data_IF_837190345695
#
_entry.id   IF_837190345695
#
_cell.length_a   1.000
_cell.length_b   1.000
_cell.length_c   1.000
_cell.angle_alpha   90.00
_cell.angle_beta   90.00
_cell.angle_gamma   90.00
#
_symmetry.space_group_name_H-M   'P 1'
#
loop_
_entity.id
_entity.type
_entity.pdbx_description
1 polymer ?
#
# COMPACT_ATOMS: atom_id res chain seq x y z
N UNK A 1 -15.20 -17.57 -30.40
CA UNK A 1 -14.13 -18.49 -29.87
C UNK A 1 -12.59 -18.37 -29.91
N UNK A 2 -12.05 -17.02 -28.99
CA UNK A 2 -10.91 -16.33 -29.60
C UNK A 2 -9.58 -17.69 -29.28
N UNK A 3 -8.58 -17.88 -30.06
CA UNK A 3 -7.70 -18.74 -29.88
C UNK A 3 -6.81 -17.48 -28.80
N UNK A 4 -6.40 -17.81 -27.47
CA UNK A 4 -5.48 -17.07 -26.76
C UNK A 4 -4.36 -17.34 -27.04
N UNK A 5 -3.27 -16.57 -28.26
CA UNK A 5 -2.23 -17.12 -28.48
C UNK A 5 -1.30 -16.79 -26.69
N UNK A 6 -0.65 -18.53 -26.58
CA UNK A 6 0.21 -18.75 -25.65
C UNK A 6 1.41 -17.56 -25.87
N UNK A 7 1.62 -16.81 -25.31
CA UNK A 7 2.95 -16.15 -25.54
C UNK A 7 4.38 -17.13 -25.21
N UNK A 8 5.12 -16.84 -26.21
CA UNK A 8 6.34 -17.76 -26.47
C UNK A 8 7.13 -17.88 -25.06
N UNK A 9 8.13 -18.50 -24.64
CA UNK A 9 8.71 -18.92 -24.24
C UNK A 9 9.84 -17.40 -23.66
N UNK A 10 10.40 -17.01 -24.46
CA UNK A 10 11.23 -15.88 -23.97
C UNK A 10 10.42 -14.28 -23.86
N UNK A 11 8.82 -14.68 -24.06
CA UNK A 11 8.35 -13.13 -23.74
C UNK A 11 8.06 -13.86 -22.23
N UNK A 12 7.30 -14.92 -21.93
CA UNK A 12 6.87 -15.33 -20.80
C UNK A 12 8.53 -15.26 -19.62
N UNK A 13 9.62 -15.30 -19.85
CA UNK A 13 10.80 -14.77 -18.94
C UNK A 13 11.09 -13.22 -18.88
N UNK A 14 10.63 -12.68 -19.88
CA UNK A 14 11.23 -11.03 -19.69
C UNK A 14 10.33 -10.47 -18.59
N UNK A 15 8.47 -10.91 -18.84
CA UNK A 15 7.46 -10.95 -18.25
C UNK A 15 7.86 -10.57 -16.72
N UNK A 16 8.02 -12.37 -16.47
CA UNK A 16 8.52 -12.84 -15.30
C UNK A 16 10.01 -12.33 -14.54
N UNK A 17 11.02 -11.59 -15.46
CA UNK A 17 12.13 -10.90 -14.70
C UNK A 17 11.49 -9.44 -14.26
N UNK A 18 10.55 -8.69 -15.46
CA UNK A 18 9.78 -7.66 -15.01
C UNK A 18 9.23 -7.29 -13.51
N UNK A 19 8.25 -8.59 -13.55
CA UNK A 19 7.64 -8.84 -11.78
C UNK A 19 8.60 -9.02 -10.85
N UNK A 20 9.56 -9.54 -11.11
CA UNK A 20 10.66 -9.62 -10.00
C UNK A 20 11.67 -8.60 -9.78
N UNK A 21 11.88 -7.87 -10.20
CA UNK A 21 12.13 -6.09 -10.34
C UNK A 21 11.25 -5.03 -9.83
N UNK A 22 9.80 -5.55 -10.31
CA UNK A 22 9.06 -4.67 -9.22
C UNK A 22 9.02 -4.84 -7.91
N UNK A 23 8.88 -6.50 -7.39
CA UNK A 23 9.01 -6.99 -6.26
C UNK A 23 10.40 -6.31 -5.97
N UNK A 24 11.15 -6.21 -5.64
CA UNK A 24 12.22 -5.41 -5.33
C UNK A 24 12.14 -4.56 -5.33
N UNK A 25 11.69 -3.45 -6.16
CA UNK A 25 11.18 -1.79 -6.18
C UNK A 25 9.95 -1.60 -4.70
N UNK A 26 9.76 -2.95 -4.26
CA UNK A 26 8.61 -2.82 -3.38
C UNK A 26 8.93 -1.89 -1.91
N UNK A 27 9.82 -2.61 -1.63
CA UNK A 27 10.61 -1.75 -0.43
C UNK A 27 10.73 -0.60 -0.35
N UNK A 28 11.68 0.05 -1.69
CA UNK A 28 11.82 1.10 -1.84
C UNK A 28 10.63 2.18 -2.14
N UNK A 29 9.72 1.73 -2.85
CA UNK A 29 8.34 2.54 -2.79
C UNK A 29 7.70 2.51 -1.81
N UNK A 30 7.49 1.78 -0.39
CA UNK A 30 7.16 2.06 0.42
C UNK A 30 7.90 2.91 1.74
N UNK A 31 9.21 2.70 1.64
CA UNK A 31 10.39 3.63 2.32
C UNK A 31 9.88 5.16 1.57
N UNK A 32 9.61 5.60 0.43
CA UNK A 32 9.61 6.51 -0.07
C UNK A 32 8.13 7.14 0.05
N UNK A 33 7.22 6.25 0.10
CA UNK A 33 5.64 6.42 0.63
C UNK A 33 5.84 6.96 2.30
N UNK A 34 6.60 6.47 2.91
CA UNK A 34 6.83 7.01 4.57
C UNK A 34 8.02 8.05 4.28
N UNK A 35 8.33 8.80 3.55
CA UNK A 35 9.20 9.63 3.56
C UNK A 35 10.95 9.06 4.13
N UNK A 36 11.49 7.89 4.13
CA UNK A 36 12.67 7.48 4.64
C UNK A 36 13.72 7.48 3.67
N UNK A 37 12.96 7.82 2.30
CA UNK A 37 14.39 8.04 1.50
C UNK A 37 14.91 9.27 1.24
N UNK A 38 16.16 9.76 1.22
CA UNK A 38 16.89 10.85 1.45
C UNK A 38 17.74 10.85 0.15
N UNK A 39 18.11 12.16 -0.20
CA UNK A 39 19.08 12.13 -1.20
C UNK A 39 19.25 11.37 -2.31
N UNK A 40 20.00 11.34 -2.72
CA UNK A 40 20.09 10.66 -4.13
C UNK A 40 19.11 9.03 -4.71
N UNK A 41 18.67 8.03 -3.64
CA UNK A 41 17.35 7.65 -3.79
C UNK A 41 16.26 7.70 -3.27
N UNK A 42 15.72 9.18 -3.05
CA UNK A 42 14.13 9.98 -3.46
C UNK A 42 14.74 10.38 -4.85
N UNK A 43 15.22 11.15 -5.18
CA UNK A 43 15.57 11.83 -7.02
C UNK A 43 15.00 10.41 -7.66
N UNK A 44 15.66 9.66 -7.37
CA UNK A 44 15.73 8.36 -8.45
C UNK A 44 14.34 7.46 -8.47
N UNK A 45 14.19 7.21 -6.84
CA UNK A 45 12.42 6.74 -7.33
C UNK A 45 11.45 7.74 -7.50
N UNK A 46 11.66 9.18 -7.05
CA UNK A 46 10.46 9.81 -7.50
C UNK A 46 10.95 9.83 -9.00
N UNK A 47 11.91 9.71 -10.03
CA UNK A 47 11.55 9.56 -11.69
C UNK A 47 11.30 8.00 -12.03
N UNK A 48 11.68 6.90 -11.18
CA UNK A 48 11.40 5.49 -11.47
C UNK A 48 9.38 5.97 -11.61
N UNK A 49 9.33 6.44 -10.66
CA UNK A 49 7.55 6.53 -9.93
C UNK A 49 6.62 7.43 -11.16
N UNK A 50 7.30 8.22 -11.53
CA UNK A 50 6.80 9.01 -13.00
C UNK A 50 6.58 8.36 -13.77
N UNK A 51 7.58 7.43 -14.38
CA UNK A 51 7.46 6.59 -15.62
C UNK A 51 6.91 5.51 -15.47
N UNK A 52 7.13 4.92 -14.27
CA UNK A 52 6.20 3.34 -13.91
C UNK A 52 5.24 3.70 -13.68
N UNK A 53 4.26 3.10 -14.13
CA UNK A 53 2.72 2.68 -14.36
C UNK A 53 2.45 2.03 -12.99
N UNK A 54 2.92 0.36 -12.54
CA UNK A 54 2.91 -0.49 -11.49
C UNK A 54 3.53 0.18 -10.81
N UNK A 55 4.39 0.98 -10.46
CA UNK A 55 5.04 1.55 -8.69
C UNK A 55 4.26 2.93 -8.92
N UNK A 56 3.95 3.94 -9.85
CA UNK A 56 2.83 4.58 -9.32
C UNK A 56 1.88 4.74 -8.90
N UNK A 57 0.91 3.07 -9.56
CA UNK A 57 -0.09 2.60 -8.60
C UNK A 57 0.09 1.73 -7.30
N UNK A 58 1.19 1.36 -6.79
CA UNK A 58 1.40 0.94 -5.90
C UNK A 58 1.46 2.01 -4.40
N UNK A 59 2.26 3.23 -5.17
CA UNK A 59 2.27 4.59 -4.18
C UNK A 59 1.23 4.87 -4.02
N UNK A 60 0.66 5.18 -5.07
CA UNK A 60 -0.67 5.98 -4.74
C UNK A 60 -1.71 5.75 -4.19
N UNK A 61 -1.86 3.55 -4.02
CA UNK A 61 -2.42 2.88 -3.09
C UNK A 61 -2.03 3.14 -1.47
N UNK A 62 -0.35 3.11 -1.26
CA UNK A 62 -0.24 3.08 0.12
C UNK A 62 -0.64 4.84 0.33
N UNK A 63 -0.18 5.26 -0.32
CA UNK A 63 -0.49 7.01 0.25
C UNK A 63 -2.42 7.03 0.34
N UNK A 64 -3.31 6.52 -0.02
CA UNK A 64 -4.57 6.23 -0.08
C UNK A 64 -5.02 5.49 1.23
N UNK A 65 -4.48 4.54 1.52
CA UNK A 65 -4.62 3.77 2.83
C UNK A 65 -3.66 4.45 3.93
N UNK A 66 -2.79 5.51 4.05
CA UNK A 66 -2.62 6.04 5.09
C UNK A 66 -2.96 7.57 4.77
N UNK A 67 -3.97 8.08 4.09
CA UNK A 67 -4.96 9.23 4.28
C UNK A 67 -5.85 8.66 4.88
N UNK A 68 -6.70 7.03 4.48
CA UNK A 68 -7.57 6.26 5.09
C UNK A 68 -7.47 6.66 6.92
N UNK A 69 -6.14 5.92 7.40
CA UNK A 69 -5.84 5.51 8.70
C UNK A 69 -6.13 7.29 9.42
N UNK A 70 -5.10 7.93 8.37
CA UNK A 70 -5.41 9.48 9.64
C UNK A 70 -6.72 10.03 9.65
N UNK A 71 -7.67 9.92 8.80
CA UNK A 71 -9.34 10.41 8.53
C UNK A 71 -10.09 9.19 9.28
N UNK A 72 -9.50 8.32 9.59
CA UNK A 72 -10.33 6.86 10.67
C UNK A 72 -10.20 7.63 12.06
N UNK A 73 -11.47 8.57 12.22
CA UNK A 73 -11.55 8.67 13.73
C UNK A 73 -11.27 7.29 14.43
N UNK A 74 -10.31 7.98 15.52
CA UNK A 74 -9.63 6.76 16.50
C UNK A 74 -11.04 6.34 17.23
N UNK A 75 -11.31 4.77 16.69
CA UNK A 75 -12.40 4.34 17.66
C UNK A 75 -11.21 4.11 18.61
N UNK A 76 -10.71 4.71 20.26
CA UNK A 76 -10.08 4.45 20.94
C UNK A 76 -11.12 3.52 21.26
N UNK A 77 -10.43 2.28 21.92
CA UNK A 77 -11.37 1.05 22.08
C UNK A 77 -11.92 2.10 23.63
N UNK A 78 -13.60 2.15 23.53
CA UNK A 78 -13.94 2.50 24.82
C UNK A 78 -13.09 2.28 26.18
N UNK A 79 -12.63 3.27 26.91
CA UNK A 79 -11.89 3.09 28.25
C UNK A 79 -13.22 1.93 29.28
N UNK A 80 -12.24 0.78 30.09
CA UNK A 80 -12.67 0.04 30.46
C UNK A 80 -14.31 0.81 31.66
N UNK A 81 -13.51 1.92 32.30
CA UNK A 81 -14.59 2.85 32.66
C UNK A 81 -15.69 3.12 31.49
N UNK A 82 -15.86 3.91 30.63
CA UNK A 82 -17.14 4.00 29.70
C UNK A 82 -17.49 2.03 29.75
N UNK A 83 -16.95 1.07 29.00
CA UNK A 83 -17.43 -0.26 28.90
C UNK A 83 -18.45 -0.65 30.33
N UNK A 84 -17.44 -0.71 31.73
CA UNK A 84 -18.60 -0.43 32.38
C UNK A 84 -19.74 -0.47 32.90
N UNK A 85 -19.42 1.63 33.03
CA UNK A 85 -20.59 2.29 32.78
C UNK A 85 -22.02 1.98 31.55
N UNK A 86 -21.38 1.57 30.60
CA UNK A 86 -22.30 1.42 29.67
C UNK A 86 -23.18 -0.22 29.91
N UNK A 87 -22.41 -1.46 30.67
CA UNK A 87 -22.63 -2.76 31.41
C UNK A 87 -24.07 -2.37 32.14
N UNK A 88 -23.79 -1.53 33.34
CA UNK A 88 -24.14 -1.28 34.47
C UNK A 88 -26.07 -0.06 34.32
N UNK A 89 -25.56 0.62 33.40
CA UNK A 89 -25.99 1.73 33.10
C UNK A 89 -27.43 1.26 32.46
N UNK A 90 -27.91 -0.43 31.71
CA UNK A 90 -28.88 -0.72 31.44
C UNK A 90 -29.78 -1.40 32.15
N UNK A 91 -28.73 -1.17 33.48
CA UNK A 91 -29.60 -2.44 34.54
C UNK A 91 -30.63 -1.96 35.46
N UNK A 92 -31.30 -0.77 35.28
CA UNK A 92 -32.23 0.35 36.13
C UNK A 92 -33.12 0.79 35.40
N UNK A 93 -34.31 0.24 35.14
CA UNK A 93 -35.58 0.36 35.27
C UNK A 93 -35.77 -1.16 35.82
#
# INVERSE_FOLDING_TARGET
MTRQRVPGPGRMWAECRERVRHVRLRGEVEAYADGELTGANRMQMAAHVACCWACSGSLQLLRLIKASLRHSPQRTPPSLASARVRRLGLAGN
#
